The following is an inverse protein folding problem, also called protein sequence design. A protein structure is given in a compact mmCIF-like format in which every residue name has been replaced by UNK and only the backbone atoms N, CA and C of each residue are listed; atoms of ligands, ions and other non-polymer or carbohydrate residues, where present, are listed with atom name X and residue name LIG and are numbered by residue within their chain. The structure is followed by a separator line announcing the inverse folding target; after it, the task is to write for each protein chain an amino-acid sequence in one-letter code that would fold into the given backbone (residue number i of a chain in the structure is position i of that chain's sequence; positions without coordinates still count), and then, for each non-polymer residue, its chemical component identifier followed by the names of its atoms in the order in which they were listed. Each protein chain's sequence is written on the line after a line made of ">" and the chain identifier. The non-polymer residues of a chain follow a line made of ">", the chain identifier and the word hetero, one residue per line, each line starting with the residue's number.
data_IF_637360667519
#
_entry.id   IF_637360667519
#
_cell.length_a   1.000
_cell.length_b   1.000
_cell.length_c   1.000
_cell.angle_alpha   90.00
_cell.angle_beta   90.00
_cell.angle_gamma   90.00
#
_symmetry.space_group_name_H-M   'P 1'
#
loop_
_entity.id
_entity.type
_entity.pdbx_description
1 polymer ?
#
# COMPACT_ATOMS: atom_id res chain seq x y z
N UNK A 1 -3.46 -9.85 -3.74
CA UNK A 1 -3.09 -8.68 -3.08
C UNK A 1 -3.30 -7.77 -4.22
N UNK A 2 -2.95 -6.64 -4.15
CA UNK A 2 -2.99 -5.90 -5.03
C UNK A 2 -1.87 -6.11 -5.72
N UNK A 3 -1.87 -6.16 -7.44
CA UNK A 3 -0.60 -6.33 -7.70
C UNK A 3 -0.61 -5.65 -9.35
N UNK A 4 -0.06 -5.53 -10.27
CA UNK A 4 0.41 -5.10 -11.61
C UNK A 4 -0.74 -5.55 -12.44
N UNK A 5 -1.53 -6.91 -12.43
CA UNK A 5 -2.52 -7.35 -13.10
C UNK A 5 -3.82 -6.83 -12.84
N UNK A 6 -3.58 -5.92 -11.78
CA UNK A 6 -5.48 -5.29 -11.28
C UNK A 6 -5.16 -3.65 -12.21
N UNK A 7 -4.22 -3.98 -13.14
CA UNK A 7 -4.05 -2.19 -13.86
C UNK A 7 -4.86 -2.03 -14.94
N UNK A 8 -6.02 -2.75 -15.79
CA UNK A 8 -7.34 -2.89 -16.74
C UNK A 8 -8.23 -2.49 -15.11
N UNK A 9 -8.47 -2.73 -14.25
CA UNK A 9 -9.67 -3.16 -13.70
C UNK A 9 -9.47 -1.70 -12.84
N UNK A 10 -8.11 -1.07 -12.71
CA UNK A 10 -8.29 0.26 -11.90
C UNK A 10 -8.24 1.25 -13.14
N UNK A 11 -7.88 1.47 -14.54
CA UNK A 11 -7.84 1.94 -15.97
C UNK A 11 -9.49 2.24 -15.97
N UNK A 12 -9.78 1.25 -16.08
CA UNK A 12 -11.59 1.24 -16.67
C UNK A 12 -12.77 2.07 -15.60
N UNK A 13 -11.93 1.52 -14.66
CA UNK A 13 -13.51 1.56 -13.00
C UNK A 13 -12.47 2.16 -11.70
N UNK A 14 -11.28 2.79 -11.59
CA UNK A 14 -10.86 3.58 -10.34
C UNK A 14 -10.72 2.62 -9.49
N UNK A 15 -10.00 2.77 -8.40
CA UNK A 15 -9.69 2.22 -7.12
C UNK A 15 -10.76 3.13 -5.88
N UNK A 16 -10.97 2.36 -5.05
CA UNK A 16 -12.13 2.74 -3.61
C UNK A 16 -11.54 2.48 -2.07
N UNK A 17 -11.38 3.39 -1.67
CA UNK A 17 -11.11 2.91 0.09
C UNK A 17 -12.20 2.84 0.59
N UNK A 18 -12.32 2.25 2.21
CA UNK A 18 -13.48 2.69 2.72
C UNK A 18 -12.43 3.32 4.14
N UNK A 19 -13.29 4.81 4.04
CA UNK A 19 -12.97 5.90 5.22
C UNK A 19 -13.43 5.22 6.71
N UNK A 20 -12.38 4.71 7.40
CA UNK A 20 -12.50 4.41 8.64
C UNK A 20 -11.47 4.65 9.24
N UNK A 21 -11.71 4.26 10.31
CA UNK A 21 -10.63 4.65 11.89
C UNK A 21 -10.42 3.55 11.72
N UNK A 22 -8.98 3.32 12.18
CA UNK A 22 -8.02 2.17 12.60
C UNK A 22 -8.58 1.98 14.24
N UNK A 23 -8.67 3.09 14.60
CA UNK A 23 -9.06 2.77 15.79
C UNK A 23 -10.64 1.57 16.34
N UNK A 24 -11.68 1.68 15.38
CA UNK A 24 -12.78 1.67 15.07
C UNK A 24 -12.88 0.08 14.12
N UNK A 25 -11.67 -0.43 12.95
CA UNK A 25 -11.83 -1.38 12.06
C UNK A 25 -12.82 -2.87 12.24
N UNK A 26 -12.46 -3.33 13.34
CA UNK A 26 -13.40 -4.32 14.00
C UNK A 26 -14.93 -4.18 13.95
N UNK A 27 -15.33 -2.82 14.15
CA UNK A 27 -16.82 -2.37 14.08
C UNK A 27 -17.06 -1.78 12.75
N UNK A 28 -16.09 -2.12 11.99
CA UNK A 28 -16.64 -1.28 10.29
C UNK A 28 -17.00 -2.80 9.47
N UNK A 29 -18.63 -2.86 8.98
CA UNK A 29 -19.59 -3.80 8.86
C UNK A 29 -18.59 -4.51 7.13
N UNK A 30 -17.33 -4.96 7.00
CA UNK A 30 -17.30 -5.56 6.10
C UNK A 30 -17.14 -6.97 5.02
N UNK A 31 -18.15 -7.34 5.85
CA UNK A 31 -19.17 -8.50 5.67
C UNK A 31 -20.50 -7.99 4.74
N UNK A 32 -20.49 -6.77 5.13
CA UNK A 32 -22.18 -6.11 4.07
C UNK A 32 -21.52 -5.55 3.19
N UNK A 33 -19.98 -5.20 2.80
CA UNK A 33 -19.36 -4.34 1.59
C UNK A 33 -19.41 -5.45 0.07
N UNK A 34 -20.17 -5.26 -0.50
CA UNK A 34 -20.47 -6.24 -2.30
C UNK A 34 -19.24 -5.02 -2.95
N UNK A 35 -17.98 -5.59 -2.87
CA UNK A 35 -17.11 -4.98 -4.52
C UNK A 35 -16.99 -6.26 -5.38
N UNK A 36 -16.91 -6.80 -6.45
CA UNK A 36 -16.32 -7.28 -7.47
C UNK A 36 -14.69 -7.82 -7.44
N UNK A 37 -14.42 -6.76 -7.20
CA UNK A 37 -12.83 -6.85 -6.83
C UNK A 37 -12.13 -6.51 -5.53
N UNK A 38 -12.39 -6.98 -4.17
CA UNK A 38 -11.68 -6.99 -3.21
C UNK A 38 -10.34 -7.59 -3.18
N UNK A 39 -9.59 -6.50 -2.97
CA UNK A 39 -7.95 -6.55 -2.53
C UNK A 39 -7.48 -5.86 -1.32
N UNK A 40 -6.09 -6.97 -0.73
CA UNK A 40 -5.29 -6.30 0.47
C UNK A 40 -4.33 -5.74 -0.15
N UNK A 41 -3.66 -4.50 -0.11
CA UNK A 41 -2.21 -4.02 -0.27
C UNK A 41 -1.40 -5.01 0.90
N UNK A 42 -0.09 -4.84 -0.11
CA UNK A 42 1.04 -5.65 0.54
C UNK A 42 1.38 -4.91 1.93
N UNK A 43 2.40 -5.28 2.40
CA UNK A 43 3.45 -4.76 3.48
C UNK A 43 3.97 -3.11 3.12
N UNK A 44 3.25 -2.11 3.66
CA UNK A 44 3.57 -0.89 3.31
C UNK A 44 3.67 -0.10 4.99
N UNK A 45 4.66 0.83 5.31
CA UNK A 45 4.75 1.60 6.13
C UNK A 45 4.25 3.12 6.10
N UNK A 46 3.38 3.76 7.18
CA UNK A 46 2.81 4.66 7.09
C UNK A 46 3.32 6.15 7.16
N UNK A 47 3.55 7.29 6.64
CA UNK A 47 4.22 8.27 6.48
C UNK A 47 3.36 9.35 7.15
N UNK A 48 2.56 9.20 7.05
CA UNK A 48 1.48 9.92 7.83
C UNK A 48 1.76 10.65 9.08
N UNK A 49 1.37 11.70 9.96
CA UNK A 49 1.93 12.17 11.06
C UNK A 49 1.07 11.45 12.29
N UNK A 50 -0.06 10.53 11.50
CA UNK A 50 -0.64 9.71 13.15
C UNK A 50 0.00 8.70 13.39
N UNK A 51 0.38 7.69 12.14
CA UNK A 51 0.72 6.40 11.88
C UNK A 51 2.01 6.27 11.37
N UNK A 52 3.16 7.25 11.72
CA UNK A 52 4.11 7.19 11.01
C UNK A 52 5.28 6.10 11.39
N UNK A 53 5.71 5.21 10.70
CA UNK A 53 6.99 4.25 11.18
C UNK A 53 5.62 2.83 11.32
N UNK A 54 4.56 3.18 11.28
CA UNK A 54 3.36 1.78 11.71
C UNK A 54 3.25 1.23 10.49
N UNK A 55 3.69 -0.67 10.61
CA UNK A 55 3.40 -1.22 9.49
C UNK A 55 1.97 -1.60 9.17
N UNK A 56 1.58 -1.19 8.32
CA UNK A 56 -0.01 -1.62 7.78
C UNK A 56 -1.44 -0.83 8.06
N UNK A 57 -0.81 0.20 8.45
CA UNK A 57 -1.80 1.22 9.40
C UNK A 57 -2.02 2.43 8.27
N UNK A 58 -1.73 2.47 7.15
CA UNK A 58 -1.86 3.57 5.76
C UNK A 58 -3.82 4.06 6.14
N UNK A 59 -2.78 5.54 5.86
CA UNK A 59 -4.33 6.83 5.83
C UNK A 59 -4.78 6.19 4.38
N UNK A 60 -6.09 6.54 4.20
CA UNK A 60 -6.80 6.49 3.06
C UNK A 60 -5.78 7.03 1.34
N UNK A 61 -5.59 8.31 1.61
CA UNK A 61 -5.14 8.64 0.80
C UNK A 61 -3.85 7.91 0.39
N UNK A 62 -2.41 7.29 1.27
CA UNK A 62 -1.71 6.34 1.36
C UNK A 62 -2.11 5.40 0.50
N UNK A 63 -3.62 4.53 1.09
CA UNK A 63 -3.55 3.05 0.32
C UNK A 63 -4.16 3.24 -1.47
N UNK A 64 -4.43 4.64 -1.73
CA UNK A 64 -5.00 4.97 -2.97
C UNK A 64 -3.46 4.73 -3.65
N UNK A 65 -2.40 5.76 -2.89
CA UNK A 65 -1.08 5.62 -3.88
C UNK A 65 -0.44 4.54 -4.27
N UNK A 66 -0.89 3.74 -3.12
CA UNK A 66 -0.32 2.28 -3.03
C UNK A 66 -0.31 1.86 -4.18
N UNK A 67 -1.96 1.99 -4.24
CA UNK A 67 -2.69 1.15 -5.28
C UNK A 67 -2.15 1.54 -6.88
N UNK A 68 -2.83 2.83 -6.87
CA UNK A 68 -2.01 3.84 -8.34
C UNK A 68 -0.23 3.21 -8.48
N UNK A 69 0.48 3.51 -7.33
CA UNK A 69 2.01 2.95 -8.12
C UNK A 69 1.85 1.64 -8.42
N UNK A 70 1.45 0.28 -8.09
CA UNK A 70 1.73 -1.02 -8.10
C UNK A 70 0.69 -1.11 -9.52
N UNK A 71 -0.16 -0.96 -9.42
CA UNK A 71 -1.17 -0.50 -10.84
C UNK A 71 -0.68 0.09 -11.74
N UNK A 72 0.76 0.47 -12.23
CA UNK A 72 1.42 1.30 -13.00
C UNK A 72 1.01 3.02 -13.36
N UNK A 73 0.10 3.57 -12.25
CA UNK A 73 -0.11 5.43 -12.14
C UNK A 73 0.33 6.01 -11.38
N UNK A 74 1.58 6.20 -11.57
CA UNK A 74 2.63 6.71 -10.84
C UNK A 74 2.29 8.56 -10.54
N UNK A 75 2.21 8.85 -11.33
CA UNK A 75 1.25 10.74 -11.85
C UNK A 75 0.68 11.01 -11.29
N UNK A 76 -0.85 9.76 -11.23
CA UNK A 76 -1.39 10.08 -10.24
C UNK A 76 -1.61 9.99 -8.72
N UNK A 77 -1.27 8.66 -8.68
CA UNK A 77 -0.60 9.02 -7.44
C UNK A 77 0.43 10.48 -6.42
N UNK A 78 0.97 10.98 -7.47
CA UNK A 78 2.13 11.74 -7.04
C UNK A 78 0.80 12.72 -7.06
N UNK A 79 0.12 13.17 -7.47
CA UNK A 79 -1.42 14.17 -7.47
C UNK A 79 -1.93 13.92 -6.49
N UNK A 80 -2.24 12.86 -5.89
CA UNK A 80 -3.23 13.04 -4.42
C UNK A 80 -1.86 13.10 -3.08
N UNK A 81 -0.94 12.33 -3.34
CA UNK A 81 0.01 12.53 -2.07
C UNK A 81 0.51 13.85 -2.32
N UNK A 82 0.85 14.86 -3.96
CA UNK A 82 1.00 16.28 -3.51
C UNK A 82 -0.40 16.84 -2.85
N UNK A 83 -0.95 16.70 -2.55
CA UNK A 83 -2.16 17.44 -1.34
C UNK A 83 -1.66 17.56 0.25
N UNK A 84 -0.53 16.90 0.01
CA UNK A 84 -0.49 16.76 1.49
C UNK A 84 0.92 17.04 1.61
N UNK A 85 1.60 17.92 2.57
CA UNK A 85 3.13 18.37 2.91
C UNK A 85 3.95 16.92 2.98
N UNK A 86 3.45 15.86 3.70
CA UNK A 86 4.04 14.94 4.51
C UNK A 86 4.22 14.12 3.00
N UNK A 87 3.24 14.32 1.90
CA UNK A 87 2.87 12.92 0.98
C UNK A 87 3.94 12.44 0.67
N UNK A 88 5.14 13.20 -0.40
CA UNK A 88 6.17 12.69 -1.15
C UNK A 88 7.09 11.44 0.11
N UNK A 89 7.37 11.67 1.58
CA UNK A 89 7.86 11.26 2.47
C UNK A 89 6.87 9.41 2.56
N UNK A 90 5.69 9.24 2.15
CA UNK A 90 5.38 8.11 1.57
C UNK A 90 6.37 7.30 0.92
N UNK A 91 6.12 7.65 -0.73
CA UNK A 91 6.83 7.20 -1.34
C UNK A 91 8.37 7.00 -1.20
N UNK A 92 8.74 8.09 -0.51
CA UNK A 92 10.35 7.83 -0.21
C UNK A 92 10.52 6.38 0.60
N UNK A 93 10.06 6.72 1.76
CA UNK A 93 10.12 5.32 2.66
C UNK A 93 9.49 3.63 2.51
N UNK A 94 8.75 4.07 1.15
CA UNK A 94 8.37 2.83 0.43
C UNK A 94 9.24 2.40 -0.82
N UNK A 95 9.81 3.22 -0.88
CA UNK A 95 10.62 3.40 -2.41
C UNK A 95 10.94 1.83 -2.78
N UNK A 96 12.06 1.03 -2.02
CA UNK A 96 12.00 -0.72 -2.62
C UNK A 96 10.92 -1.43 -2.33
N UNK A 97 10.04 -1.22 -1.73
CA UNK A 97 8.83 -2.21 -1.66
C UNK A 97 8.09 -1.87 -3.00
N UNK A 98 7.74 -0.38 -3.40
CA UNK A 98 6.59 -0.16 -4.44
C UNK A 98 7.45 -0.79 -5.42
N UNK A 99 8.70 0.01 -5.88
CA UNK A 99 9.59 -0.50 -6.80
C UNK A 99 9.16 -2.01 -6.95
N UNK A 100 9.70 -3.09 -6.01
CA UNK A 100 9.36 -4.43 -5.87
C UNK A 100 8.34 -4.86 -6.46
N UNK A 101 7.18 -4.41 -5.79
CA UNK A 101 5.48 -4.39 -6.49
C UNK A 101 5.07 -4.40 -7.43
N UNK A 102 5.49 -3.07 -8.13
CA UNK A 102 5.44 -2.98 -9.33
C UNK A 102 5.77 -4.05 -10.60
N UNK A 103 7.30 -4.95 -9.72
CA UNK A 103 7.90 -5.24 -10.85
C UNK A 103 7.03 -6.44 -10.93
N UNK A 104 6.01 -7.72 -9.47
CA UNK A 104 6.17 -8.57 -9.54
C UNK A 104 4.83 -8.60 -10.81
N UNK A 105 4.53 -10.02 -11.55
CA UNK A 105 3.40 -10.60 -12.18
C UNK A 105 2.21 -11.08 -10.98
N UNK A 106 2.08 -11.78 -10.24
CA UNK A 106 1.30 -12.74 -9.38
C UNK A 106 1.52 -11.73 -7.59
N UNK A 107 0.19 -12.36 -7.03
CA UNK A 107 0.24 -11.92 -5.64
C UNK A 107 1.10 -12.91 -4.98
N UNK A 108 1.20 -13.98 -5.30
CA UNK A 108 2.61 -15.20 -4.89
C UNK A 108 4.11 -14.15 -4.73
N UNK A 109 4.52 -13.60 -6.29
CA UNK A 109 5.34 -12.74 -5.98
C UNK A 109 5.65 -11.18 -5.24
N UNK A 110 4.29 -10.94 -5.05
CA UNK A 110 4.09 -10.09 -4.17
C UNK A 110 4.57 -9.99 -2.44
N UNK A 111 4.04 -11.28 -2.24
CA UNK A 111 3.82 -12.11 -0.91
C UNK A 111 5.48 -12.76 -0.76
N UNK A 112 6.51 -12.59 -1.63
CA UNK A 112 7.69 -13.13 -1.79
C UNK A 112 8.36 -12.05 -1.79
N UNK A 113 8.16 -11.07 -2.23
CA UNK A 113 9.01 -9.73 -2.10
C UNK A 113 8.85 -8.72 -0.87
N UNK A 114 7.50 -9.12 -0.01
CA UNK A 114 7.15 -8.56 1.29
C UNK A 114 8.02 -9.34 2.24
N UNK A 115 8.38 -10.76 2.16
CA UNK A 115 8.98 -11.79 2.97
C UNK A 115 10.55 -11.31 2.85
N UNK A 116 10.49 -11.00 1.78
CA UNK A 116 12.31 -11.01 1.91
C UNK A 116 12.59 -9.72 2.76
N UNK A 117 11.50 -8.87 2.27
CA UNK A 117 12.30 -7.10 2.70
C UNK A 117 12.38 -7.69 4.27
N UNK A 118 11.32 -8.01 5.02
CA UNK A 118 10.75 -8.67 6.14
C UNK A 118 12.07 -9.19 6.98
N UNK A 119 12.60 -10.18 6.28
CA UNK A 119 13.78 -10.84 6.24
C UNK A 119 14.69 -10.55 6.66
N UNK A 120 15.45 -9.36 5.73
CA UNK A 120 16.17 -8.66 5.45
C UNK A 120 16.26 -7.79 6.69
N UNK A 121 15.28 -6.75 6.52
CA UNK A 121 15.07 -6.35 8.04
C UNK A 121 15.58 -5.82 9.61
N UNK A 122 14.95 -7.84 9.56
CA UNK A 122 15.03 -8.54 10.88
C UNK A 122 16.52 -9.10 11.29
N UNK A 123 17.63 -9.24 10.16
CA UNK A 123 18.90 -9.57 10.11
C UNK A 123 19.65 -7.85 10.21
N UNK A 124 19.18 -7.57 10.01
CA UNK A 124 20.24 -6.12 9.94
C UNK A 124 19.53 -5.49 11.29
N UNK A 125 18.62 -5.34 11.95
CA UNK A 125 18.18 -5.14 13.10
C UNK A 125 19.16 -6.06 14.27
N UNK A 126 19.43 -7.26 13.91
CA UNK A 126 20.20 -8.26 14.70
C UNK A 126 21.58 -7.80 14.46
N UNK A 127 22.07 -7.46 13.20
CA UNK A 127 23.33 -7.01 13.12
C UNK A 127 23.90 -5.94 14.15
N UNK A 128 22.84 -4.82 14.28
CA UNK A 128 22.98 -3.54 14.53
C UNK A 128 23.08 -3.69 16.04
N UNK A 129 22.54 -4.69 16.94
CA UNK A 129 22.54 -4.75 18.32
C UNK A 129 24.05 -5.43 18.60
#
# INVERSE_FOLDING_TARGET
>A
CVTPADHDIVEENGCAVVDCSWARIDETPFNRMKSPNPRLLPFLVAANPINYGKPCQLSCVEAIAATLIITGFPDEADFYLGKFSWGHSFVELNSELLTAYAACGSSEEVILAQEKFLANARQERMERK
#
